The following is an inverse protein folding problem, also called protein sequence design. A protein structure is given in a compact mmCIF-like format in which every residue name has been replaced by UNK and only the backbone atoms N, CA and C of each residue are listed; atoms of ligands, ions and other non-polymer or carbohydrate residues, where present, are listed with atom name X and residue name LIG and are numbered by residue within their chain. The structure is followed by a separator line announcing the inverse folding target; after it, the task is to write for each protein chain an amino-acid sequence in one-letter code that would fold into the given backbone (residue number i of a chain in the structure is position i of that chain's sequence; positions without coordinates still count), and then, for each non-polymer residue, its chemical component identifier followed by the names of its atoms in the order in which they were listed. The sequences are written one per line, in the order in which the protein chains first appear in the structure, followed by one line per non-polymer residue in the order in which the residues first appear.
data_IF_612348916181
#
_entry.id   IF_612348916181
#
_cell.length_a   1.000
_cell.length_b   1.000
_cell.length_c   1.000
_cell.angle_alpha   90.00
_cell.angle_beta   90.00
_cell.angle_gamma   90.00
#
_symmetry.space_group_name_H-M   'P 1'
#
loop_
_entity.id
_entity.type
_entity.pdbx_description
1 polymer ?
#
# COMPACT_ATOMS: atom_id res chain seq x y z
N UNK A 1 -19.19 -4.59 6.23
CA UNK A 1 -20.32 -4.22 6.45
C UNK A 1 -20.86 -3.09 5.64
N UNK A 2 -19.77 -2.05 5.40
CA UNK A 2 -20.43 -0.91 4.36
C UNK A 2 -19.88 -0.85 3.14
N UNK A 3 -19.35 -2.23 2.42
CA UNK A 3 -19.26 -2.36 1.03
C UNK A 3 -17.88 -1.92 0.68
N UNK A 4 -17.01 -1.23 1.55
CA UNK A 4 -15.67 -0.57 1.45
C UNK A 4 -15.04 -0.84 0.86
N UNK A 5 -13.99 -1.43 -0.36
CA UNK A 5 -13.23 -1.73 -0.65
C UNK A 5 -11.55 -0.80 -0.02
N UNK A 6 -10.80 -2.06 0.72
CA UNK A 6 -9.69 -1.64 1.25
C UNK A 6 -9.04 -2.41 0.61
N UNK A 7 -7.26 -2.00 0.41
CA UNK A 7 -6.57 -2.41 0.05
C UNK A 7 -5.25 -1.81 1.08
N UNK A 8 -4.33 -2.61 1.57
CA UNK A 8 -3.20 -2.30 2.53
C UNK A 8 -1.92 -2.80 2.27
N UNK A 9 -1.02 -2.27 2.09
CA UNK A 9 0.63 -1.92 2.00
C UNK A 9 1.20 -1.99 3.03
N UNK A 10 1.63 -3.45 3.63
CA UNK A 10 1.87 -2.77 5.37
C UNK A 10 3.31 -2.99 5.25
N UNK A 11 4.31 -2.57 5.88
CA UNK A 11 5.39 -3.02 5.64
C UNK A 11 6.28 -3.82 6.61
N UNK A 12 5.26 -3.60 8.31
CA UNK A 12 5.78 -4.19 9.83
C UNK A 12 4.82 -5.22 10.14
N UNK A 13 4.73 -5.10 11.57
CA UNK A 13 3.49 -5.62 12.51
C UNK A 13 2.32 -5.18 11.84
N UNK A 14 1.41 -6.15 11.70
CA UNK A 14 0.09 -6.17 11.26
C UNK A 14 -0.51 -6.97 12.10
N UNK A 15 -1.46 -6.05 12.92
CA UNK A 15 -2.43 -6.91 13.50
C UNK A 15 -3.48 -7.08 12.95
N UNK A 16 -4.39 -6.32 11.93
CA UNK A 16 -5.17 -6.91 11.54
C UNK A 16 -5.52 -8.04 10.28
N UNK A 17 -6.81 -8.57 10.57
CA UNK A 17 -6.37 -10.24 10.00
C UNK A 17 -7.61 -9.58 8.71
N UNK A 18 -6.67 -9.47 7.66
CA UNK A 18 -7.77 -9.31 6.30
C UNK A 18 -7.79 -10.86 5.48
N UNK A 19 -9.07 -10.38 4.57
CA UNK A 19 -9.81 -11.68 4.27
C UNK A 19 -10.27 -12.61 4.36
N UNK A 20 -10.81 -12.14 6.14
CA UNK A 20 -11.44 -13.12 6.65
C UNK A 20 -12.84 -12.77 6.18
N UNK A 21 -14.00 -13.85 6.24
CA UNK A 21 -15.37 -13.99 5.75
C UNK A 21 -16.06 -13.31 7.18
N UNK A 22 -17.16 -12.80 7.25
CA UNK A 22 -18.23 -12.06 7.78
C UNK A 22 -17.20 -10.73 8.44
N UNK A 23 -15.84 -11.03 8.87
CA UNK A 23 -15.27 -9.87 9.53
C UNK A 23 -14.44 -8.79 8.58
N UNK A 24 -13.66 -9.37 7.38
CA UNK A 24 -12.69 -8.77 6.55
C UNK A 24 -12.78 -9.01 5.32
N UNK A 25 -13.47 -9.67 4.38
CA UNK A 25 -13.23 -9.99 3.32
C UNK A 25 -13.27 -8.84 2.12
N UNK A 26 -13.53 -7.67 2.81
CA UNK A 26 -13.33 -6.65 1.76
C UNK A 26 -12.02 -6.21 1.99
N UNK A 27 -11.14 -6.41 2.33
CA UNK A 27 -9.44 -6.27 3.16
C UNK A 27 -8.71 -6.64 2.48
N UNK A 28 -8.04 -6.31 1.52
CA UNK A 28 -6.50 -7.40 1.12
C UNK A 28 -5.54 -6.31 1.62
N UNK A 29 -4.74 -7.39 2.73
CA UNK A 29 -3.35 -7.05 2.96
C UNK A 29 -2.20 -7.65 2.32
N UNK A 30 -1.23 -6.96 1.75
CA UNK A 30 0.14 -7.07 1.21
C UNK A 30 0.81 -6.09 2.17
N UNK A 31 2.17 -7.24 2.04
CA UNK A 31 3.30 -6.59 2.53
C UNK A 31 4.71 -7.38 1.36
N UNK A 32 5.77 -6.02 0.80
CA UNK A 32 6.51 -5.86 0.29
C UNK A 32 7.74 -5.47 1.14
N UNK A 33 8.92 -6.94 1.24
CA UNK A 33 9.95 -6.98 1.35
C UNK A 33 11.16 -7.08 0.87
N UNK A 34 12.08 -6.49 0.04
CA UNK A 34 12.64 -6.13 -0.68
C UNK A 34 14.38 -5.37 -0.97
N UNK A 35 14.80 -5.49 -1.46
CA UNK A 35 16.13 -4.21 -1.40
C UNK A 35 16.31 -3.07 -0.14
N UNK A 36 15.46 -2.33 -0.95
CA UNK A 36 15.34 -0.86 0.48
C UNK A 36 14.13 -0.88 1.08
N UNK A 37 14.56 -0.13 2.45
CA UNK A 37 13.32 0.05 2.86
C UNK A 37 12.39 1.09 2.30
N UNK A 38 10.88 0.68 2.51
CA UNK A 38 9.64 1.70 2.12
C UNK A 38 9.54 2.18 3.52
N UNK A 39 9.22 3.35 3.35
CA UNK A 39 9.19 4.21 4.66
C UNK A 39 7.96 5.20 4.32
N UNK A 40 7.93 4.98 3.09
CA UNK A 40 6.39 6.04 2.72
C UNK A 40 5.18 5.32 3.65
N UNK A 41 4.03 6.98 4.01
CA UNK A 41 2.79 6.57 4.50
C UNK A 41 2.44 7.75 3.70
N UNK A 42 1.23 7.12 2.93
CA UNK A 42 0.10 7.33 2.07
C UNK A 42 -1.29 7.03 2.38
N UNK A 43 -2.22 7.44 2.12
CA UNK A 43 -3.96 7.23 2.34
C UNK A 43 -4.14 8.22 1.19
N UNK A 44 -4.91 6.88 0.63
CA UNK A 44 -6.13 6.93 -0.74
C UNK A 44 -7.17 6.95 -0.46
N UNK A 45 -8.23 7.73 -0.28
CA UNK A 45 -9.61 7.78 -0.45
C UNK A 45 -10.00 7.78 -1.73
N UNK A 46 -11.03 6.70 -2.40
CA UNK A 46 -12.02 7.42 -3.69
C UNK A 46 -13.46 7.46 -3.04
N UNK A 47 -13.90 8.29 -3.47
CA UNK A 47 -14.89 8.36 -3.11
C UNK A 47 -16.14 9.54 -4.11
N UNK A 48 -17.13 8.91 -5.10
CA UNK A 48 -17.58 9.64 -5.88
C UNK A 48 -17.20 10.44 -6.77
N UNK A 49 -16.10 9.51 -7.13
CA UNK A 49 -15.31 10.07 -8.62
C UNK A 49 -13.88 10.89 -7.79
N UNK A 50 -14.33 11.58 -6.84
CA UNK A 50 -12.99 12.02 -6.23
C UNK A 50 -11.90 11.06 -5.81
N UNK A 51 -10.60 12.00 -6.11
CA UNK A 51 -9.32 11.11 -5.34
C UNK A 51 -8.55 11.97 -4.39
N UNK A 52 -8.68 11.32 -3.21
CA UNK A 52 -7.76 12.13 -2.28
C UNK A 52 -6.49 11.44 -1.58
N UNK A 53 -5.41 11.40 -1.68
CA UNK A 53 -4.03 11.41 -1.18
C UNK A 53 -3.69 12.27 -0.09
N UNK A 54 -3.01 11.70 0.72
CA UNK A 54 -2.65 12.18 2.09
C UNK A 54 -1.09 11.69 2.47
N UNK A 55 -0.11 12.24 2.63
CA UNK A 55 1.66 11.62 3.12
C UNK A 55 1.24 11.95 4.27
N UNK A 56 2.12 10.85 5.09
CA UNK A 56 1.99 11.00 6.74
C UNK A 56 3.35 10.85 6.94
N UNK A 57 3.82 11.62 7.69
CA UNK A 57 4.81 11.19 8.71
C UNK A 57 3.93 10.01 10.08
N UNK A 58 3.38 9.54 10.75
CA UNK A 58 2.53 8.29 11.44
C UNK A 58 3.03 7.14 10.82
N UNK A 59 3.23 6.04 11.43
CA UNK A 59 2.66 4.82 10.91
C UNK A 59 1.44 4.98 11.89
N UNK A 60 0.57 3.29 11.56
CA UNK A 60 -0.50 3.57 12.19
C UNK A 60 -0.51 3.25 13.50
N UNK A 61 -0.16 3.08 14.68
CA UNK A 61 0.70 2.50 15.66
C UNK A 61 0.21 3.65 16.89
N UNK A 62 -0.53 3.08 18.26
CA UNK A 62 -0.75 3.66 19.16
C UNK A 62 0.52 4.77 19.92
N UNK A 63 1.41 4.77 19.58
CA UNK A 63 2.45 5.38 19.86
C UNK A 63 3.01 6.98 19.35
N UNK A 64 2.13 6.51 17.98
CA UNK A 64 2.50 7.67 16.56
C UNK A 64 1.07 8.58 17.06
N UNK A 65 -0.51 7.50 17.19
CA UNK A 65 -1.63 8.22 17.07
C UNK A 65 -1.78 8.94 18.10
N UNK A 66 -1.60 8.66 19.64
CA UNK A 66 -1.85 9.57 20.50
C UNK A 66 -0.56 9.56 21.25
N UNK A 67 0.57 9.67 21.28
CA UNK A 67 1.67 10.36 22.18
C UNK A 67 2.63 11.30 21.05
N UNK A 68 2.65 11.10 20.19
CA UNK A 68 3.67 11.80 19.09
C UNK A 68 2.82 12.87 18.15
N UNK A 69 3.65 13.66 17.92
CA UNK A 69 2.93 15.10 16.99
C UNK A 69 3.85 14.27 16.03
N UNK A 70 2.49 14.31 15.15
CA UNK A 70 2.55 13.83 13.39
C UNK A 70 2.30 14.68 12.41
N UNK A 71 2.24 14.56 11.35
CA UNK A 71 1.57 15.12 10.22
C UNK A 71 1.26 14.70 9.04
N UNK A 72 0.23 14.53 8.99
CA UNK A 72 -0.43 14.69 7.22
C UNK A 72 -0.95 15.56 6.52
N UNK A 73 -0.57 15.53 5.42
CA UNK A 73 -0.63 17.19 4.31
C UNK A 73 -1.17 16.29 2.95
N UNK A 74 -2.44 16.99 2.08
CA UNK A 74 -3.21 16.34 1.14
C UNK A 74 -1.86 16.96 0.02
N UNK A 75 -2.22 16.05 -1.16
CA UNK A 75 -1.49 16.26 -2.62
C UNK A 75 -2.53 17.28 -3.20
N UNK A 76 -2.04 18.17 -3.61
CA UNK A 76 -3.18 18.79 -4.75
C UNK A 76 -2.84 18.68 -6.24
N UNK A 77 -1.47 19.29 -6.26
CA UNK A 77 -1.23 18.69 -7.85
C UNK A 77 -1.34 17.36 -8.83
N UNK A 78 -1.60 17.82 -9.75
CA UNK A 78 -2.48 16.54 -10.07
C UNK A 78 -1.63 15.52 -11.24
N UNK A 79 0.00 16.08 -11.17
CA UNK A 79 1.03 15.38 -12.03
C UNK A 79 1.70 14.46 -10.63
N UNK A 80 1.70 15.33 -9.53
CA UNK A 80 2.52 14.41 -8.11
C UNK A 80 1.37 13.41 -7.88
N UNK A 81 0.10 13.30 -7.85
CA UNK A 81 -0.91 12.83 -7.82
C UNK A 81 -0.67 11.36 -8.61
N UNK A 82 -0.87 11.75 -9.81
CA UNK A 82 -0.27 10.85 -10.93
C UNK A 82 1.05 9.90 -10.84
N UNK A 83 2.08 10.17 -10.04
CA UNK A 83 2.82 9.50 -10.14
C UNK A 83 3.16 8.86 -8.50
N UNK A 84 2.44 9.42 -7.64
CA UNK A 84 2.39 8.96 -6.57
C UNK A 84 1.56 7.33 -6.77
N UNK A 85 0.63 7.75 -7.29
CA UNK A 85 -0.39 6.14 -7.91
C UNK A 85 0.15 5.08 -8.98
N UNK A 86 1.25 5.68 -9.45
CA UNK A 86 2.36 5.11 -10.31
C UNK A 86 2.92 4.32 -9.79
N UNK A 87 3.33 4.57 -8.68
CA UNK A 87 4.06 3.91 -7.81
C UNK A 87 3.34 2.90 -6.94
N UNK A 88 2.23 3.36 -6.27
CA UNK A 88 1.24 2.73 -5.50
C UNK A 88 1.10 1.42 -6.43
N UNK A 89 0.76 1.43 -7.83
CA UNK A 89 -0.23 0.67 -8.40
C UNK A 89 1.65 -0.37 -8.77
N UNK A 90 2.62 -0.04 -9.06
CA UNK A 90 3.82 -1.22 -8.71
C UNK A 90 4.30 -2.07 -7.38
N UNK A 91 3.58 -1.24 -6.20
CA UNK A 91 3.51 -2.45 -5.66
C UNK A 91 2.42 -2.84 -5.77
N UNK A 92 0.88 -2.56 -5.67
CA UNK A 92 0.02 -3.27 -5.56
C UNK A 92 0.22 -4.87 -6.79
N UNK A 93 0.93 -4.21 -7.96
CA UNK A 93 0.94 -5.29 -9.05
C UNK A 93 2.28 -6.24 -8.64
N UNK A 94 3.07 -6.06 -7.52
CA UNK A 94 3.65 -6.24 -6.90
C UNK A 94 3.87 -8.10 -7.42
N UNK A 95 4.30 -9.34 -7.92
CA UNK A 95 4.13 -10.73 -7.75
C UNK A 95 5.21 -11.41 -7.81
N UNK A 96 6.72 -10.47 -7.12
CA UNK A 96 8.24 -11.10 -7.22
C UNK A 96 8.48 -11.06 -5.45
N UNK A 97 8.03 -9.71 -4.86
CA UNK A 97 8.41 -9.54 -3.43
C UNK A 97 7.39 -9.47 -2.76
N UNK A 98 6.13 -9.21 -3.05
CA UNK A 98 4.66 -9.21 -2.15
C UNK A 98 4.53 -10.53 -1.69
N UNK A 99 4.29 -10.46 -0.45
CA UNK A 99 3.56 -11.78 0.40
C UNK A 99 2.26 -11.20 0.95
N UNK A 100 1.33 -12.17 0.89
CA UNK A 100 -0.46 -11.62 1.58
C UNK A 100 -0.10 -11.71 2.91
N UNK A 101 -1.02 -10.89 3.44
CA UNK A 101 -1.27 -11.23 4.61
C UNK A 101 -2.86 -11.05 4.80
N UNK A 102 -2.91 -12.03 5.14
CA UNK A 102 -4.35 -13.14 5.04
C UNK A 102 -4.01 -13.60 6.57
N UNK A 103 -6.10 -13.97 6.83
CA UNK A 103 -6.05 -15.01 7.92
C UNK A 103 -5.43 -15.97 8.52
N UNK A 104 -4.56 -16.83 7.37
CA UNK A 104 -3.92 -17.46 7.49
C UNK A 104 -2.26 -18.02 8.16
N UNK A 105 -1.87 -16.42 8.20
CA UNK A 105 -0.62 -15.65 8.39
C UNK A 105 0.49 -16.88 8.41
N UNK A 106 0.38 -17.32 7.23
CA UNK A 106 1.17 -18.36 6.41
C UNK A 106 2.53 -17.35 5.99
N UNK A 107 2.17 -16.30 5.33
CA UNK A 107 3.37 -15.30 4.72
C UNK A 107 3.61 -15.76 3.39
N UNK A 108 2.85 -16.25 2.59
CA UNK A 108 3.53 -16.72 1.43
C UNK A 108 3.60 -15.98 0.35
N UNK A 109 4.49 -15.56 -0.70
CA UNK A 109 4.30 -14.89 -1.47
C UNK A 109 3.35 -15.28 -2.37
N UNK A 110 2.71 -13.82 -3.05
CA UNK A 110 1.58 -13.70 -3.89
C UNK A 110 1.49 -14.60 -5.12
N UNK A 111 0.68 -15.34 -5.04
CA UNK A 111 0.26 -16.09 -6.41
C UNK A 111 -0.63 -15.61 -7.37
N UNK A 112 0.10 -14.72 -8.76
CA UNK A 112 -0.70 -14.25 -9.56
C UNK A 112 -0.99 -14.80 -11.12
N UNK A 113 -2.04 -14.68 -11.42
CA UNK A 113 -2.39 -15.07 -13.17
C UNK A 113 -0.85 -14.94 -13.82
N UNK A 114 -0.52 -13.09 -13.74
CA UNK A 114 0.05 -12.89 -14.51
C UNK A 114 1.35 -13.39 -14.95
N UNK A 115 1.65 -13.51 -16.08
CA UNK A 115 3.06 -14.16 -16.63
C UNK A 115 4.18 -12.94 -16.38
N UNK A 116 4.10 -11.57 -16.33
CA UNK A 116 4.54 -10.39 -15.95
C UNK A 116 5.51 -9.91 -15.07
N UNK A 117 6.40 -10.67 -14.63
CA UNK A 117 7.13 -10.68 -13.33
C UNK A 117 7.18 -9.17 -13.16
N UNK A 118 6.49 -8.56 -12.08
CA UNK A 118 6.43 -6.83 -11.07
C UNK A 118 7.40 -6.99 -10.19
N UNK A 119 8.46 -6.37 -10.15
CA UNK A 119 9.08 -6.01 -8.82
C UNK A 119 9.31 -4.29 -8.53
N UNK A 120 8.20 -4.07 -7.92
CA UNK A 120 7.70 -2.59 -7.38
C UNK A 120 8.89 -1.43 -7.35
N UNK A 121 10.14 -2.77 -6.31
CA UNK A 121 11.36 -1.56 -6.70
C UNK A 121 11.90 -1.37 -7.94
N UNK A 122 12.03 -2.31 -8.25
CA UNK A 122 12.74 -2.35 -9.92
C UNK A 122 11.87 -1.14 -11.17
N UNK A 123 10.58 -1.60 -10.84
CA UNK A 123 9.79 -0.99 -11.66
C UNK A 123 9.48 1.28 -11.58
N UNK A 124 9.86 1.04 -10.27
CA UNK A 124 9.94 2.25 -9.60
C UNK A 124 11.16 3.30 -10.20
N UNK A 125 12.35 2.21 -9.91
CA UNK A 125 13.52 3.35 -10.20
C UNK A 125 13.63 3.41 -11.88
N UNK A 126 12.98 2.46 -12.65
CA UNK A 126 13.17 2.17 -14.17
C UNK A 126 12.27 3.74 -14.44
N UNK A 127 11.08 4.12 -14.02
CA UNK A 127 9.53 5.18 -14.11
C UNK A 127 10.93 6.32 -13.95
N UNK A 128 11.51 6.39 -12.37
CA UNK A 128 11.69 7.37 -12.16
C UNK A 128 13.05 8.05 -13.49
N UNK A 129 14.14 7.22 -13.84
CA UNK A 129 14.91 7.05 -14.93
C UNK A 129 14.37 7.52 -16.25
N UNK A 130 13.21 7.52 -16.52
CA UNK A 130 12.49 7.51 -17.56
C UNK A 130 11.74 9.02 -17.48
N UNK A 131 11.46 9.55 -16.30
CA UNK A 131 11.29 10.77 -16.23
C UNK A 131 13.00 12.05 -16.31
N UNK A 132 13.44 11.39 -16.37
CA UNK A 132 14.89 12.86 -16.20
C UNK A 132 15.34 12.64 -17.97
#
# INVERSE_FOLDING_TARGET
QAGVKIKLLVRGICSLVSGKKDLSENIEGLSIVDRYLEHSRLYYFYHDGEENIFLSSADWMERNLHFRIEIAFPVYDPILKKQIMDIVNFQLLDNVKSRSIDYNRINEYRITESKRKVQSQLETYKYYKELQ
#
